data_IF_837297503562
#
_entry.id   IF_837297503562
#
_cell.length_a   1.000
_cell.length_b   1.000
_cell.length_c   1.000
_cell.angle_alpha   90.00
_cell.angle_beta   90.00
_cell.angle_gamma   90.00
#
_symmetry.space_group_name_H-M   'P 1'
#
loop_
_entity.id
_entity.type
_entity.pdbx_description
1 polymer ?
#
# COMPACT_ATOMS: atom_id res chain seq x y z
N UNK A 1 -11.69 -3.03 20.23
CA UNK A 1 -12.01 -2.31 19.03
C UNK A 1 -12.08 -2.98 17.99
N UNK A 2 -13.05 -3.29 17.17
CA UNK A 2 -13.20 -4.41 16.06
C UNK A 2 -12.74 -3.85 15.16
N UNK A 3 -10.92 -4.17 14.11
CA UNK A 3 -10.41 -3.51 13.71
C UNK A 3 -10.97 -3.11 12.06
N UNK A 4 -12.29 -3.42 11.49
CA UNK A 4 -13.68 -3.41 10.53
C UNK A 4 -14.62 -3.53 10.53
N UNK A 5 -15.36 -2.38 11.77
CA UNK A 5 -16.90 -2.45 11.81
C UNK A 5 -17.05 -0.84 10.21
N UNK A 6 -17.56 -2.10 9.34
CA UNK A 6 -17.49 -1.29 7.82
C UNK A 6 -18.65 -0.04 8.12
N UNK A 7 -18.15 1.25 8.44
CA UNK A 7 -19.50 2.17 8.76
C UNK A 7 -19.34 2.79 6.96
N UNK A 8 -20.26 2.89 6.38
CA UNK A 8 -20.54 3.45 4.77
C UNK A 8 -20.05 4.89 4.58
N UNK A 9 -19.25 5.69 6.17
CA UNK A 9 -18.51 6.51 6.09
C UNK A 9 -17.09 6.63 5.52
N UNK A 10 -16.76 5.51 6.07
CA UNK A 10 -15.57 5.12 5.75
C UNK A 10 -15.40 4.28 4.34
N UNK A 11 -16.81 3.67 3.68
CA UNK A 11 -16.47 3.26 2.62
C UNK A 11 -16.36 4.36 1.53
N UNK A 12 -17.23 5.23 2.05
CA UNK A 12 -17.70 6.17 1.12
C UNK A 12 -16.15 7.56 1.02
N UNK A 13 -15.62 7.42 2.46
CA UNK A 13 -14.35 7.76 2.32
C UNK A 13 -13.05 7.34 1.43
N UNK A 14 -13.22 6.29 1.35
CA UNK A 14 -12.16 5.31 0.72
C UNK A 14 -12.45 5.48 -0.96
N UNK A 15 -13.77 5.38 -1.48
CA UNK A 15 -14.49 5.75 -2.46
C UNK A 15 -13.43 7.26 -3.01
N UNK A 16 -13.95 8.03 -2.03
CA UNK A 16 -13.71 9.36 -2.42
C UNK A 16 -12.23 9.61 -2.78
N UNK A 17 -11.35 8.91 -1.83
CA UNK A 17 -9.56 8.52 -2.01
C UNK A 17 -9.27 8.31 -3.52
N UNK A 18 -9.94 7.09 -3.13
CA UNK A 18 -9.49 6.68 -4.77
C UNK A 18 -9.43 7.00 -6.51
N UNK A 19 -11.38 7.88 -5.89
CA UNK A 19 -11.81 8.38 -7.64
C UNK A 19 -11.58 10.17 -7.56
N UNK A 20 -11.27 10.84 -6.13
CA UNK A 20 -11.85 12.34 -5.64
C UNK A 20 -10.61 12.82 -4.76
N UNK A 21 -9.26 12.83 -5.08
CA UNK A 21 -8.51 12.72 -4.16
C UNK A 21 -8.11 13.87 -3.38
N UNK A 22 -8.75 15.89 -4.08
CA UNK A 22 -8.79 16.67 -3.54
C UNK A 22 -10.31 16.60 -2.71
N UNK A 23 -10.77 15.48 -2.61
CA UNK A 23 -12.00 15.79 -1.58
C UNK A 23 -11.64 15.15 -0.62
N UNK A 24 -10.70 13.79 -0.82
CA UNK A 24 -10.57 13.00 0.58
C UNK A 24 -9.18 13.85 1.38
N UNK A 25 -8.07 15.27 0.55
CA UNK A 25 -7.82 15.93 1.57
C UNK A 25 -8.27 16.65 2.39
N UNK A 26 -9.66 17.10 1.89
CA UNK A 26 -10.25 18.31 3.05
C UNK A 26 -11.11 17.38 3.97
N UNK A 27 -11.36 15.91 4.03
CA UNK A 27 -11.15 14.66 4.90
C UNK A 27 -10.26 14.72 5.86
N UNK A 28 -9.74 15.88 6.67
CA UNK A 28 -8.24 15.74 8.25
C UNK A 28 -8.54 14.22 8.76
N UNK A 29 -9.46 13.28 8.45
CA UNK A 29 -9.14 12.23 8.79
C UNK A 29 -8.16 11.01 8.14
N UNK A 30 -7.37 10.41 8.95
CA UNK A 30 -6.67 9.17 8.08
C UNK A 30 -7.38 8.14 7.88
N UNK A 31 -7.25 7.76 6.80
CA UNK A 31 -8.46 6.62 6.11
C UNK A 31 -7.64 5.64 6.80
N UNK A 32 -6.15 5.63 6.77
CA UNK A 32 -5.41 4.57 7.21
C UNK A 32 -4.56 5.01 8.89
N UNK A 33 -5.14 4.13 9.75
CA UNK A 33 -4.94 4.66 11.42
C UNK A 33 -3.22 4.66 11.64
N UNK A 34 -2.97 4.83 12.55
CA UNK A 34 -1.53 4.93 12.96
C UNK A 34 -1.05 3.63 13.28
N UNK A 35 -1.24 2.48 12.71
CA UNK A 35 -0.63 0.87 12.38
C UNK A 35 -0.08 1.18 10.98
N UNK A 36 -0.75 1.78 9.96
CA UNK A 36 0.17 2.20 8.77
C UNK A 36 1.62 1.95 8.44
N UNK A 37 2.11 3.18 9.55
CA UNK A 37 3.64 3.08 9.79
C UNK A 37 4.25 1.55 9.69
N UNK A 38 3.54 0.85 10.77
CA UNK A 38 4.15 -0.50 11.05
C UNK A 38 3.56 -1.74 9.90
N UNK A 39 2.60 -1.90 8.93
CA UNK A 39 2.42 -2.48 7.97
C UNK A 39 3.02 -1.97 6.53
N UNK A 40 3.79 -1.00 6.78
CA UNK A 40 4.93 -0.49 5.52
C UNK A 40 6.56 -0.48 5.70
N UNK A 41 6.51 -0.45 7.10
CA UNK A 41 8.14 -0.60 7.35
C UNK A 41 8.40 -2.46 7.15
N UNK A 42 7.11 -3.39 7.33
CA UNK A 42 7.24 -4.97 7.78
C UNK A 42 7.36 -4.97 6.07
N UNK A 43 6.34 -4.28 5.40
CA UNK A 43 6.10 -4.78 3.91
C UNK A 43 7.43 -4.26 3.04
N UNK A 44 7.92 -3.10 3.39
CA UNK A 44 9.17 -2.92 2.57
C UNK A 44 10.55 -4.03 3.41
N UNK A 45 10.73 -4.22 4.54
CA UNK A 45 11.59 -4.96 4.71
C UNK A 45 11.87 -6.25 4.53
N UNK A 46 10.08 -7.04 4.24
CA UNK A 46 9.97 -8.04 3.71
C UNK A 46 10.60 -7.92 2.20
N UNK A 47 10.71 -6.96 0.82
CA UNK A 47 10.47 -6.78 -0.05
C UNK A 47 11.70 -6.83 -0.26
N UNK A 48 12.74 -5.85 0.52
CA UNK A 48 14.17 -6.10 0.55
C UNK A 48 15.35 -6.65 0.97
N UNK A 49 14.55 -7.95 1.95
CA UNK A 49 15.12 -9.45 2.07
C UNK A 49 15.35 -10.16 0.99
N UNK A 50 14.04 -9.68 0.12
CA UNK A 50 13.94 -10.78 -0.96
C UNK A 50 14.71 -10.65 -2.27
N UNK A 51 14.76 -8.78 -2.36
CA UNK A 51 15.68 -7.82 -3.10
C UNK A 51 16.90 -8.94 -3.03
N UNK A 52 17.34 -8.57 -1.93
CA UNK A 52 19.22 -8.75 -1.68
C UNK A 52 19.19 -10.76 -1.64
N UNK A 53 17.97 -11.50 -1.79
CA UNK A 53 18.48 -12.75 -1.79
C UNK A 53 18.19 -13.76 -3.19
N UNK A 54 17.69 -12.84 -4.13
CA UNK A 54 17.56 -12.73 -5.46
C UNK A 54 16.77 -14.44 -5.49
N UNK A 55 16.13 -14.63 -4.88
CA UNK A 55 15.26 -16.12 -4.78
C UNK A 55 13.56 -15.54 -5.41
N UNK A 56 13.75 -16.13 -6.91
CA UNK A 56 12.49 -16.28 -7.70
C UNK A 56 11.64 -17.21 -6.46
N UNK A 57 10.04 -17.33 -6.23
CA UNK A 57 9.19 -17.99 -5.38
C UNK A 57 8.22 -18.30 -6.81
N UNK A 58 7.68 -17.03 -7.87
CA UNK A 58 7.04 -17.07 -8.88
C UNK A 58 5.68 -16.62 -7.85
N UNK A 59 6.07 -15.56 -6.61
CA UNK A 59 4.74 -15.42 -6.10
C UNK A 59 4.45 -13.78 -6.07
N UNK A 60 3.55 -13.60 -5.34
CA UNK A 60 2.94 -11.86 -5.82
C UNK A 60 4.11 -10.86 -5.62
N UNK A 61 4.81 -11.68 -4.95
CA UNK A 61 6.08 -10.01 -4.21
C UNK A 61 6.97 -10.31 -5.27
N UNK A 62 7.55 -10.90 -6.55
CA UNK A 62 8.59 -11.25 -7.28
C UNK A 62 7.90 -10.44 -8.23
N UNK A 63 6.25 -9.95 -8.38
CA UNK A 63 5.84 -9.28 -9.74
C UNK A 63 5.63 -7.92 -9.15
N UNK A 64 5.71 -7.65 -8.01
CA UNK A 64 6.10 -6.81 -7.07
C UNK A 64 7.67 -5.93 -7.14
N UNK A 65 8.50 -6.76 -7.35
CA UNK A 65 9.86 -6.54 -7.14
C UNK A 65 10.25 -6.23 -8.66
N UNK A 66 9.79 -7.08 -9.58
CA UNK A 66 10.02 -6.80 -10.89
C UNK A 66 9.76 -5.26 -11.86
N UNK A 67 7.99 -5.55 -11.03
CA UNK A 67 7.46 -3.70 -11.39
C UNK A 67 8.12 -2.43 -10.99
N UNK A 68 8.86 -2.73 -9.35
CA UNK A 68 9.94 -1.59 -8.94
C UNK A 68 11.19 -1.69 -9.82
N UNK A 69 11.47 -2.34 -10.05
CA UNK A 69 12.60 -2.62 -10.91
C UNK A 69 12.70 -1.86 -12.93
N UNK A 70 11.61 -2.15 -12.79
CA UNK A 70 11.28 -1.80 -14.21
C UNK A 70 10.94 0.05 -14.59
N UNK A 71 10.59 0.54 -13.02
CA UNK A 71 10.08 1.84 -12.70
C UNK A 71 11.34 2.56 -12.46
N UNK A 72 12.20 1.48 -11.71
CA UNK A 72 13.59 2.26 -11.32
C UNK A 72 14.96 2.17 -12.60
N UNK A 73 14.52 1.25 -13.75
CA UNK A 73 14.92 1.41 -14.89
C UNK A 73 14.57 2.08 -15.90
N UNK A 74 13.48 2.92 -15.33
CA UNK A 74 13.01 4.11 -16.85
C UNK A 74 12.16 3.51 -18.19
N UNK A 75 11.67 2.16 -17.57
CA UNK A 75 10.81 1.45 -18.60
C UNK A 75 9.14 1.89 -18.59
N UNK A 76 8.95 3.05 -18.03
CA UNK A 76 7.92 2.82 -17.58
C UNK A 76 7.62 4.57 -17.62
#
# INVERSE_FOLDING_TARGET
RIPFQNDFITSFLLFCVFFFPRLADLANKPVFDDKTPYFRDIFWHSMKAREESKTERGDVMDNLLKLKNEAENGEF
#
